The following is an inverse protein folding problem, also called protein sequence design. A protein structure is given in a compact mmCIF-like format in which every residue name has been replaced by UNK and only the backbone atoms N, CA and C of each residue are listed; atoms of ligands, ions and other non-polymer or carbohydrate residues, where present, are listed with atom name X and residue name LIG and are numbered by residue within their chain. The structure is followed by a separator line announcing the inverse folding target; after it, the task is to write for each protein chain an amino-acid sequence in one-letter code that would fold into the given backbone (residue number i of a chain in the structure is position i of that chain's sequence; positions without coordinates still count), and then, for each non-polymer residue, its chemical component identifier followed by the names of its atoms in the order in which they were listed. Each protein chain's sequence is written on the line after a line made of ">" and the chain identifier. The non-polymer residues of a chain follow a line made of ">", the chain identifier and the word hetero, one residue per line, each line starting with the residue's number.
data_IF_364852287185
#
_entry.id   IF_364852287185
#
_cell.length_a   1.000
_cell.length_b   1.000
_cell.length_c   1.000
_cell.angle_alpha   90.00
_cell.angle_beta   90.00
_cell.angle_gamma   90.00
#
_symmetry.space_group_name_H-M   'P 1'
#
loop_
_entity.id
_entity.type
_entity.pdbx_description
1 polymer ?
#
# COMPACT_ATOMS: atom_id res chain seq x y z
N UNK A 1 -12.81 4.65 9.11
CA UNK A 1 -11.19 4.98 8.91
C UNK A 1 -11.22 5.14 7.42
N UNK A 2 -10.33 5.82 6.03
CA UNK A 2 -10.68 6.02 5.08
C UNK A 2 -9.35 5.12 4.63
N UNK A 3 -10.32 3.88 3.61
CA UNK A 3 -9.43 2.52 3.09
C UNK A 3 -8.88 3.73 1.58
N UNK A 4 -7.41 3.49 1.05
CA UNK A 4 -7.10 3.87 0.23
C UNK A 4 -5.72 2.83 -0.26
N UNK A 5 -5.66 2.65 -1.81
CA UNK A 5 -4.57 2.21 -2.29
C UNK A 5 -3.43 3.04 -2.44
N UNK A 6 -2.23 2.52 -2.13
CA UNK A 6 -0.99 2.96 -2.45
C UNK A 6 -0.26 2.06 -3.88
N UNK A 7 0.33 2.73 -4.83
CA UNK A 7 0.78 1.24 -5.62
C UNK A 7 1.61 2.20 -6.58
N UNK A 8 3.13 1.96 -6.97
CA UNK A 8 3.57 1.91 -8.03
C UNK A 8 4.17 1.15 -9.27
N UNK A 9 3.28 1.30 -10.43
CA UNK A 9 3.70 0.49 -11.76
C UNK A 9 4.05 1.08 -12.88
N UNK A 10 4.27 0.08 -13.79
CA UNK A 10 5.12 0.71 -15.63
C UNK A 10 3.77 0.55 -16.44
N UNK A 11 4.50 1.15 -17.55
CA UNK A 11 3.07 1.34 -18.62
C UNK A 11 2.10 0.39 -18.53
N UNK A 12 2.79 -0.61 -18.71
CA UNK A 12 1.31 -1.78 -19.03
C UNK A 12 1.04 -2.61 -17.55
N UNK A 13 0.65 -1.59 -16.44
CA UNK A 13 0.28 -1.72 -14.96
C UNK A 13 1.43 -2.83 -14.63
N UNK A 14 2.34 -3.18 -14.56
CA UNK A 14 3.16 -4.20 -13.97
C UNK A 14 3.64 -3.16 -12.82
N UNK A 15 4.12 -4.44 -11.87
CA UNK A 15 4.08 -4.20 -10.14
C UNK A 15 5.25 -4.33 -10.04
N UNK A 16 5.88 -5.51 -10.80
CA UNK A 16 6.85 -6.26 -9.89
C UNK A 16 7.00 -7.63 -10.79
N UNK A 17 8.29 -8.59 -10.55
CA UNK A 17 8.78 -9.80 -11.68
C UNK A 17 8.96 -10.43 -11.23
N UNK A 18 8.43 -11.80 -10.87
CA UNK A 18 9.87 -12.64 -9.75
C UNK A 18 9.42 -12.40 -8.20
N UNK A 19 8.41 -11.70 -8.08
CA UNK A 19 7.89 -11.53 -6.70
C UNK A 19 8.62 -10.08 -6.12
N UNK A 20 9.28 -9.25 -6.88
CA UNK A 20 10.09 -8.31 -6.77
C UNK A 20 9.87 -6.76 -7.03
N UNK A 21 9.91 -5.58 -6.70
CA UNK A 21 10.14 -4.61 -7.45
C UNK A 21 11.08 -4.43 -8.31
N UNK A 22 11.03 -4.18 -9.47
CA UNK A 22 12.12 -3.73 -10.28
C UNK A 22 13.03 -2.50 -10.38
N UNK A 23 12.27 -1.86 -9.87
CA UNK A 23 12.82 -0.43 -10.56
C UNK A 23 13.08 0.53 -8.85
N UNK A 24 13.91 0.83 -8.62
CA UNK A 24 14.46 1.73 -7.90
C UNK A 24 14.55 3.69 -8.05
N UNK A 25 13.62 4.21 -7.31
CA UNK A 25 12.95 5.49 -7.93
C UNK A 25 12.94 6.02 -6.40
N UNK A 26 14.01 6.91 -5.75
CA UNK A 26 13.58 7.98 -4.37
C UNK A 26 13.00 8.56 -4.60
N UNK A 27 12.21 9.28 -5.63
CA UNK A 27 11.06 10.46 -5.10
C UNK A 27 9.85 9.11 -5.29
N UNK A 28 9.79 8.26 -5.29
CA UNK A 28 8.61 6.92 -5.63
C UNK A 28 8.43 6.84 -3.88
N UNK A 29 9.80 6.03 -3.50
CA UNK A 29 9.61 5.60 -2.04
C UNK A 29 9.95 6.91 -1.62
N UNK A 30 9.80 8.03 -1.26
CA UNK A 30 10.14 9.40 -0.63
C UNK A 30 8.23 9.99 -0.60
N UNK A 31 7.88 9.42 -1.98
CA UNK A 31 6.53 9.48 -1.94
C UNK A 31 5.39 8.94 -1.01
N UNK A 32 5.55 7.43 -1.07
CA UNK A 32 5.49 6.08 -0.63
C UNK A 32 5.45 6.72 0.92
N UNK A 33 6.38 6.59 1.37
CA UNK A 33 7.16 6.84 3.22
C UNK A 33 6.08 8.29 3.59
N UNK A 34 5.91 9.11 2.39
CA UNK A 34 5.34 10.59 3.05
C UNK A 34 4.00 10.15 3.03
N UNK A 35 3.02 9.36 2.15
CA UNK A 35 1.65 9.12 2.18
C UNK A 35 1.17 8.11 3.21
N UNK A 36 2.15 7.21 3.94
CA UNK A 36 2.23 5.87 4.74
C UNK A 36 2.31 6.13 6.15
N UNK A 37 3.29 7.38 6.41
CA UNK A 37 3.86 7.62 7.48
C UNK A 37 2.66 8.12 8.52
N UNK A 38 2.63 7.27 9.81
CA UNK A 38 1.79 7.49 11.01
C UNK A 38 -0.05 7.03 10.62
N UNK A 39 0.24 5.90 9.44
CA UNK A 39 -0.83 4.84 9.10
C UNK A 39 -0.96 3.48 9.44
N UNK A 40 -1.71 3.00 8.76
CA UNK A 40 -2.06 1.28 9.17
C UNK A 40 -1.37 1.32 7.60
N UNK A 41 -0.48 -0.08 7.40
CA UNK A 41 -0.25 -0.42 6.53
C UNK A 41 -0.60 -2.16 6.05
N UNK A 42 -1.29 -2.39 4.81
CA UNK A 42 -1.51 -3.88 4.84
C UNK A 42 -0.92 -3.90 3.43
N UNK A 43 -0.47 -5.15 3.80
CA UNK A 43 0.45 -6.26 2.47
C UNK A 43 0.15 -7.70 2.43
N UNK A 44 0.18 -7.69 1.41
CA UNK A 44 -0.04 -9.75 1.28
C UNK A 44 1.67 -10.26 1.65
N UNK A 45 1.53 -11.19 1.86
CA UNK A 45 2.76 -12.03 2.68
C UNK A 45 4.17 -12.14 1.40
N UNK A 46 4.09 -11.72 0.85
CA UNK A 46 4.94 -11.98 -0.64
C UNK A 46 5.61 -10.85 -0.64
N UNK A 47 4.54 -9.71 -0.39
CA UNK A 47 5.47 -8.30 -0.73
C UNK A 47 5.98 -7.76 0.67
N UNK A 48 5.45 -8.55 1.92
CA UNK A 48 6.02 -8.04 2.99
C UNK A 48 7.45 -8.90 3.30
N UNK A 49 7.57 -10.01 2.81
CA UNK A 49 8.89 -10.66 2.81
C UNK A 49 10.04 -10.30 1.26
N UNK A 50 9.25 -9.48 0.40
CA UNK A 50 10.45 -8.37 -0.67
C UNK A 50 10.68 -7.20 0.68
N UNK A 51 10.18 -6.75 1.94
CA UNK A 51 11.13 -5.58 2.32
C UNK A 51 11.82 -6.19 3.58
N UNK A 52 11.37 -7.87 3.94
CA UNK A 52 12.04 -8.40 5.21
C UNK A 52 11.88 -8.16 5.97
N UNK A 53 11.02 -6.44 7.12
CA UNK A 53 10.73 -6.01 8.37
C UNK A 53 9.76 -5.09 8.05
N UNK A 54 9.17 -5.16 9.06
CA UNK A 54 8.24 -3.74 8.93
C UNK A 54 8.48 -2.71 9.01
N UNK A 55 7.38 -1.98 8.68
CA UNK A 55 7.86 0.05 8.01
C UNK A 55 7.95 0.56 9.23
N UNK A 56 8.87 1.45 9.66
CA UNK A 56 9.15 2.11 10.94
C UNK A 56 7.24 3.55 11.01
N UNK A 57 7.49 3.45 12.43
CA UNK A 57 6.30 4.66 12.00
C UNK A 57 5.23 4.71 11.09
N UNK A 58 5.07 2.75 11.29
CA UNK A 58 3.55 2.24 11.01
C UNK A 58 3.10 1.32 11.03
N UNK A 59 1.67 0.96 11.45
CA UNK A 59 1.36 0.17 11.88
C UNK A 59 1.11 -1.21 10.65
N UNK A 60 1.92 -2.47 10.95
CA UNK A 60 1.73 -3.15 9.44
C UNK A 60 1.32 -4.44 10.33
N UNK A 61 0.23 -4.95 8.86
CA UNK A 61 -0.51 -5.68 9.27
C UNK A 61 -0.52 -6.81 7.44
N UNK A 62 0.42 -7.85 7.83
CA UNK A 62 0.12 -8.58 6.95
C UNK A 62 -0.45 -9.68 6.48
N UNK A 63 -1.36 -9.92 5.94
CA UNK A 63 -2.16 -10.93 5.20
C UNK A 63 -1.38 -12.36 4.28
N UNK A 64 -1.99 -13.23 5.82
CA UNK A 64 -1.40 -14.30 5.43
C UNK A 64 -2.28 -15.55 5.82
N UNK A 65 -2.56 -16.93 5.31
CA UNK A 65 -3.14 -18.25 5.62
C UNK A 65 -1.76 -19.11 6.18
N UNK A 66 -0.51 -19.03 5.62
CA UNK A 66 0.82 -19.81 5.68
C UNK A 66 1.41 -19.63 6.59
N UNK A 67 1.95 -18.44 6.96
CA UNK A 67 2.79 -17.82 8.18
C UNK A 67 2.75 -16.37 8.22
N UNK A 68 3.01 -16.70 9.81
CA UNK A 68 3.07 -16.14 10.28
C UNK A 68 4.29 -14.93 11.08
N UNK A 69 3.86 -13.99 10.96
CA UNK A 69 5.28 -12.35 11.13
C UNK A 69 4.47 -12.04 12.91
N UNK A 70 5.25 -11.57 13.51
CA UNK A 70 5.23 -10.73 14.65
C UNK A 70 6.53 -10.00 14.97
N UNK A 71 6.10 -8.94 15.58
CA UNK A 71 7.26 -8.03 16.10
C UNK A 71 6.14 -6.96 16.22
N UNK A 72 7.28 -5.48 16.73
CA UNK A 72 6.70 -4.36 17.15
C UNK A 72 5.94 -4.20 15.72
N UNK A 73 4.77 -3.57 16.32
CA UNK A 73 3.48 -3.11 15.28
C UNK A 73 3.66 -4.11 14.28
N UNK A 74 3.42 -4.90 14.27
CA UNK A 74 3.37 -6.23 13.16
C UNK A 74 2.68 -7.06 13.08
N UNK A 75 1.73 -7.05 12.54
CA UNK A 75 0.41 -8.18 13.09
C UNK A 75 0.04 -9.06 11.90
N UNK A 76 -0.34 -10.42 12.01
CA UNK A 76 -0.61 -11.06 11.08
C UNK A 76 -1.92 -11.61 10.96
N UNK A 77 -2.77 -11.34 9.96
CA UNK A 77 -4.20 -11.72 9.72
C UNK A 77 -4.73 -12.76 8.68
N UNK A 78 -5.60 -13.19 8.66
CA UNK A 78 -5.62 -14.46 7.36
C UNK A 78 -6.33 -13.94 6.06
N UNK A 79 -6.67 -12.60 6.24
CA UNK A 79 -7.79 -12.06 5.18
C UNK A 79 -7.48 -10.57 5.06
N UNK A 80 -7.85 -10.02 3.84
CA UNK A 80 -8.00 -8.58 4.12
C UNK A 80 -9.16 -7.94 5.04
N UNK A 81 -10.19 -8.51 4.83
CA UNK A 81 -11.15 -7.88 5.81
C UNK A 81 -10.84 -8.26 7.43
N UNK A 82 -9.96 -9.24 7.93
CA UNK A 82 -9.42 -9.14 8.94
C UNK A 82 -8.70 -8.19 9.38
N UNK A 83 -7.97 -7.61 8.28
CA UNK A 83 -6.99 -6.57 8.10
C UNK A 83 -7.48 -5.14 8.52
N UNK A 84 -8.01 -5.13 7.59
CA UNK A 84 -9.37 -3.86 8.00
C UNK A 84 -9.73 -3.62 9.61
N UNK A 85 -10.34 -4.68 9.85
CA UNK A 85 -11.53 -4.74 11.09
C UNK A 85 -9.79 -5.13 12.55
N UNK A 86 -9.09 -5.32 12.35
CA UNK A 86 -7.90 -5.64 13.12
C UNK A 86 -7.64 -3.46 13.52
N UNK A 87 -7.25 -3.53 11.92
CA UNK A 87 -6.91 -1.57 12.10
C UNK A 87 -7.89 -1.00 13.06
N UNK A 88 -9.05 -1.15 12.66
CA UNK A 88 -10.10 -0.49 13.18
C UNK A 88 -10.10 -0.71 14.34
N UNK A 89 -9.98 -1.82 15.20
CA UNK A 89 -10.16 -2.29 16.79
C UNK A 89 -8.93 -1.38 16.98
N UNK A 90 -7.52 -1.48 16.45
CA UNK A 90 -6.63 -0.70 17.03
C UNK A 90 -6.58 1.05 17.13
N UNK A 91 -7.30 1.28 16.63
CA UNK A 91 -7.70 2.89 16.23
C UNK A 91 -8.40 3.14 17.50
N UNK A 92 -9.21 2.39 17.64
CA UNK A 92 -10.90 2.71 18.65
C UNK A 92 -10.37 2.35 19.92
N UNK A 93 -9.44 1.51 20.43
CA UNK A 93 -9.55 0.60 21.39
C UNK A 93 -7.93 0.62 22.11
N UNK A 94 -7.36 0.88 23.06
CA UNK A 94 -6.67 0.53 24.07
C UNK A 94 -5.90 -0.73 24.39
N UNK A 95 -7.70 -1.93 23.98
CA UNK A 95 -6.99 -3.35 24.70
C UNK A 95 -5.58 -4.17 23.48
N UNK A 96 -5.30 -3.87 22.53
CA UNK A 96 -4.36 -4.74 21.93
C UNK A 96 -3.27 -3.71 21.95
N UNK A 97 -2.98 -3.20 22.26
CA UNK A 97 -2.10 -2.10 22.92
C UNK A 97 -2.05 -1.43 24.59
N UNK A 98 -0.75 -1.61 25.02
CA UNK A 98 -0.86 -1.04 25.87
C UNK A 98 -1.08 0.71 25.92
N UNK A 99 -0.80 1.25 24.68
CA UNK A 99 -0.79 2.66 24.40
C UNK A 99 -1.00 2.78 23.15
N UNK A 100 -1.66 3.84 22.67
CA UNK A 100 -1.46 4.20 21.33
C UNK A 100 -0.74 4.45 20.70
N UNK A 101 0.46 3.82 19.55
CA UNK A 101 1.30 4.39 19.86
C UNK A 101 1.44 5.97 18.88
N UNK A 102 2.63 6.86 19.53
CA UNK A 102 2.93 8.21 19.50
C UNK A 102 2.57 8.63 18.34
N UNK A 103 3.42 8.01 16.57
CA UNK A 103 3.68 8.41 15.53
C UNK A 103 2.69 8.03 15.06
N UNK A 104 1.19 7.36 15.28
CA UNK A 104 -0.47 7.07 14.65
C UNK A 104 -0.93 8.60 14.39
N UNK A 105 -1.50 9.15 13.45
CA UNK A 105 -1.81 10.36 13.42
C UNK A 105 -3.28 9.91 14.02
N UNK A 106 -3.81 11.61 14.36
CA UNK A 106 -5.03 11.78 15.11
C UNK A 106 -6.18 10.52 14.34
N UNK A 107 -6.25 10.93 12.72
CA UNK A 107 -7.14 10.42 12.00
C UNK A 107 -6.65 9.60 11.34
N UNK A 108 -5.96 8.03 11.37
CA UNK A 108 -5.06 7.67 10.47
C UNK A 108 -6.03 6.58 9.64
N UNK A 109 -5.46 6.89 7.87
CA UNK A 109 -5.76 5.80 7.31
C UNK A 109 -5.40 4.58 7.33
N UNK A 110 -6.06 3.65 6.25
CA UNK A 110 -5.36 2.18 6.10
C UNK A 110 -4.89 2.23 4.74
N UNK A 111 -3.75 1.88 4.28
CA UNK A 111 -3.71 2.28 3.00
C UNK A 111 -3.30 0.44 2.91
N UNK A 112 -3.86 0.34 1.59
CA UNK A 112 -3.53 -1.19 0.89
C UNK A 112 -1.77 -1.01 0.17
N UNK A 113 -1.23 -2.00 0.45
CA UNK A 113 0.24 -1.35 -0.35
C UNK A 113 0.69 -3.00 -1.17
N UNK A 114 -0.37 -3.71 -1.24
CA UNK A 114 -0.08 -4.47 -2.28
C UNK A 114 0.04 -6.14 -1.90
N UNK A 115 0.14 -7.47 -2.37
CA UNK A 115 0.17 -7.84 -4.14
C UNK A 115 -0.99 -7.65 -4.76
N UNK A 116 -0.66 -7.99 -5.69
CA UNK A 116 -2.35 -8.35 -6.64
C UNK A 116 -2.99 -9.02 -6.01
N UNK A 117 -3.37 -9.84 -5.42
CA UNK A 117 -4.31 -10.15 -5.09
C UNK A 117 -5.19 -9.23 -4.09
N UNK A 118 -4.04 -8.80 -3.31
CA UNK A 118 -4.76 -7.76 -1.75
C UNK A 118 -5.13 -6.47 -2.53
N UNK A 119 -4.55 -6.04 -3.80
CA UNK A 119 -5.27 -4.58 -4.50
C UNK A 119 -6.69 -5.36 -5.05
N UNK A 120 -6.35 -6.56 -5.62
CA UNK A 120 -7.52 -7.05 -6.25
C UNK A 120 -8.90 -7.05 -5.54
N UNK A 121 -8.86 -7.56 -4.12
CA UNK A 121 -9.69 -7.47 -3.30
C UNK A 121 -10.57 -6.23 -2.82
N UNK A 122 -9.11 -5.06 -2.56
CA UNK A 122 -9.10 -4.08 -2.31
C UNK A 122 -9.63 -2.87 -2.95
N UNK A 123 -9.91 -3.01 -4.08
CA UNK A 123 -10.60 -2.33 -4.77
C UNK A 123 -11.75 -1.83 -4.90
N UNK A 124 -12.72 -2.66 -4.78
CA UNK A 124 -14.19 -2.11 -4.33
C UNK A 124 -14.49 -1.56 -3.00
N UNK A 125 -13.35 -1.07 -2.01
CA UNK A 125 -13.31 -0.89 -0.79
C UNK A 125 -12.60 0.46 -0.88
N UNK A 126 -11.65 0.63 -1.60
CA UNK A 126 -10.75 2.28 -1.66
C UNK A 126 -12.06 3.13 -2.06
N UNK A 127 -11.54 4.52 -1.23
CA UNK A 127 -11.81 5.57 -1.70
C UNK A 127 -10.41 6.39 -2.50
N UNK A 128 -9.94 6.15 -2.33
CA UNK A 128 -8.79 7.16 -2.60
C UNK A 128 -7.63 6.20 -3.41
N UNK A 129 -7.49 6.38 -4.51
CA UNK A 129 -6.17 5.50 -4.50
C UNK A 129 -4.79 6.64 -5.00
N UNK A 130 -3.78 6.02 -4.80
CA UNK A 130 -2.24 6.92 -4.88
C UNK A 130 -1.64 6.39 -5.89
N UNK A 131 -1.24 6.67 -7.26
CA UNK A 131 -0.38 6.16 -7.65
C UNK A 131 0.36 6.27 -8.16
N UNK A 132 2.10 6.31 -8.55
CA UNK A 132 3.40 6.47 -9.16
C UNK A 132 3.41 5.58 -10.19
N UNK A 133 3.11 6.16 -11.61
CA UNK A 133 3.04 5.69 -13.25
C UNK A 133 4.50 5.77 -13.34
N UNK A 134 4.96 5.04 -13.74
CA UNK A 134 6.25 4.89 -14.27
C UNK A 134 6.39 4.35 -15.76
N UNK A 135 7.01 5.72 -16.80
CA UNK A 135 7.14 5.83 -18.03
C UNK A 135 8.04 4.98 -18.37
N UNK A 136 7.81 3.54 -18.36
CA UNK A 136 9.15 2.42 -18.74
C UNK A 136 8.19 1.26 -18.77
N UNK A 137 9.14 -0.14 -19.42
CA UNK A 137 8.68 -1.57 -19.35
C UNK A 137 9.47 -2.02 -19.04
N UNK A 138 9.23 -3.05 -17.77
CA UNK A 138 10.31 -3.96 -16.92
C UNK A 138 9.91 -5.72 -17.10
N UNK A 139 9.01 -5.58 -17.70
CA UNK A 139 8.59 -7.23 -18.45
C UNK A 139 7.65 -7.61 -17.07
N UNK A 140 7.51 -7.11 -16.66
CA UNK A 140 6.26 -7.46 -15.34
C UNK A 140 5.76 -8.54 -15.43
N UNK A 141 5.81 -9.70 -14.44
CA UNK A 141 4.68 -10.78 -14.49
C UNK A 141 3.50 -10.48 -13.49
N UNK A 142 3.45 -9.01 -12.47
CA UNK A 142 2.47 -9.55 -11.51
C UNK A 142 1.60 -7.66 -11.94
N UNK A 143 0.55 -7.37 -12.00
CA UNK A 143 -0.02 -6.69 -12.29
C UNK A 143 -1.47 -5.84 -11.38
N UNK A 144 -1.25 -4.68 -11.52
CA UNK A 144 -2.39 -4.04 -10.84
C UNK A 144 -3.64 -4.00 -11.67
N UNK A 145 -4.60 -4.00 -11.19
CA UNK A 145 -6.05 -4.33 -11.79
C UNK A 145 -6.52 -3.16 -12.29
N UNK A 146 -7.34 -3.25 -13.40
CA UNK A 146 -7.50 -2.36 -13.89
C UNK A 146 -8.79 -1.05 -13.03
N UNK A 147 -8.75 0.10 -13.34
CA UNK A 147 -9.39 0.71 -12.43
C UNK A 147 -11.01 0.89 -13.08
N UNK A 148 -12.05 0.72 -12.17
CA UNK A 148 -13.14 0.26 -12.54
C UNK A 148 -13.96 1.10 -13.48
N UNK A 149 -14.45 1.78 -14.68
CA UNK A 149 -14.47 3.11 -15.67
C UNK A 149 -16.13 3.32 -14.33
N UNK A 150 -15.47 4.67 -14.82
CA UNK A 150 -16.24 5.77 -14.01
C UNK A 150 -16.47 5.43 -12.85
N UNK A 151 -15.78 4.93 -11.50
CA UNK A 151 -15.88 4.97 -10.37
C UNK A 151 -14.79 5.99 -9.86
N UNK A 152 -13.51 6.19 -10.64
CA UNK A 152 -12.56 7.40 -10.21
C UNK A 152 -12.21 7.97 -10.59
N UNK A 153 -11.96 9.23 -10.25
CA UNK A 153 -12.10 10.97 -10.96
C UNK A 153 -10.46 11.25 -10.17
N UNK A 154 -9.87 11.74 -11.51
CA UNK A 154 -8.47 12.20 -11.01
C UNK A 154 -8.35 13.56 -10.23
N UNK A 155 -7.96 13.62 -8.92
CA UNK A 155 -8.04 14.60 -8.12
C UNK A 155 -6.85 15.38 -8.30
N UNK A 156 -5.98 14.84 -8.39
CA UNK A 156 -3.95 15.54 -8.40
C UNK A 156 -3.49 14.94 -9.22
N UNK A 157 -2.70 15.41 -10.12
CA UNK A 157 -1.46 15.06 -11.07
C UNK A 157 -0.21 15.78 -10.85
N UNK A 158 0.95 15.43 -10.43
CA UNK A 158 2.16 16.37 -10.97
C UNK A 158 3.22 14.92 -11.22
N UNK A 159 4.43 15.26 -12.02
CA UNK A 159 5.39 14.47 -12.32
C UNK A 159 6.74 15.25 -11.73
N UNK A 160 7.50 13.99 -12.52
CA UNK A 160 9.02 14.26 -12.19
C UNK A 160 10.16 13.59 -13.11
N UNK A 161 11.10 13.87 -13.42
CA UNK A 161 11.96 13.26 -14.55
C UNK A 161 13.20 12.74 -13.41
N UNK A 162 13.21 11.60 -13.00
CA UNK A 162 14.28 10.63 -12.65
C UNK A 162 14.88 9.66 -13.46
N UNK A 163 16.55 9.95 -12.94
CA UNK A 163 17.18 9.09 -14.46
C UNK A 163 16.79 8.62 -15.62
N UNK A 164 16.11 9.75 -15.81
CA UNK A 164 15.76 10.06 -17.54
C UNK A 164 14.17 8.90 -17.96
N UNK A 165 13.16 8.70 -16.82
CA UNK A 165 12.23 7.74 -16.85
C UNK A 165 11.30 9.32 -16.08
N UNK A 166 10.08 9.13 -16.80
CA UNK A 166 9.07 10.20 -16.27
C UNK A 166 8.58 9.07 -15.13
N UNK A 167 8.13 9.62 -13.85
CA UNK A 167 7.55 9.21 -12.94
C UNK A 167 5.97 10.31 -12.57
N UNK A 168 5.12 9.83 -12.61
CA UNK A 168 3.68 10.87 -12.93
C UNK A 168 2.81 10.10 -11.42
N UNK A 169 2.94 11.13 -10.91
CA UNK A 169 2.09 10.93 -9.06
C UNK A 169 0.88 11.68 -9.14
N UNK A 170 -0.36 10.57 -9.36
CA UNK A 170 -1.72 10.52 -9.69
C UNK A 170 -2.52 10.19 -8.35
N UNK A 171 -3.14 10.96 -7.86
CA UNK A 171 -4.11 10.92 -6.72
C UNK A 171 -5.46 10.34 -7.74
N UNK A 172 -6.64 9.59 -6.76
CA UNK A 172 -7.60 8.99 -7.71
C UNK A 172 -8.58 9.24 -6.50
N UNK A 173 -9.99 9.60 -6.54
CA UNK A 173 -10.76 9.71 -5.69
C UNK A 173 -12.60 9.34 -6.25
N UNK A 174 -13.03 8.44 -5.69
CA UNK A 174 -14.50 8.30 -5.52
C UNK A 174 -15.20 9.38 -5.75
#
# INVERSE_FOLDING_TARGET
>A
MTISIIVAFEKNRGIGKDGRIVWDFPSDRAYYKTMTLGNFVIFGRRTFEEFGRALPGRINIVVSSTKKFEGENLYTVKNLKAAIQLAEKINSTNEILPARPQFLLPNPAIFICGGQNIYREGMSLAQTIYTTQIDADYECDAFFPELPNGSFKIENESSTLEKGVKLSFITYSR
#
